data_IF_095490955059
#
_entry.id   IF_095490955059
#
_cell.length_a   1.000
_cell.length_b   1.000
_cell.length_c   1.000
_cell.angle_alpha   90.00
_cell.angle_beta   90.00
_cell.angle_gamma   90.00
#
_symmetry.space_group_name_H-M   'P 1'
#
loop_
_entity.id
_entity.type
_entity.pdbx_description
1 polymer ?
#
# COMPACT_ATOMS: atom_id res chain seq x y z
N UNK A 1 1.90 84.09 0.27
CA UNK A 1 1.95 82.98 1.32
C UNK A 1 1.70 82.34 0.85
N UNK A 2 2.43 80.87 1.34
CA UNK A 2 2.91 79.63 1.51
C UNK A 2 1.41 78.56 1.89
N UNK A 3 1.62 77.17 1.10
CA UNK A 3 0.99 75.88 2.02
C UNK A 3 0.38 75.31 0.95
N UNK A 4 -0.16 74.32 0.09
CA UNK A 4 1.44 73.08 0.52
C UNK A 4 1.58 72.07 -0.86
N UNK A 5 2.08 71.55 -1.15
CA UNK A 5 2.64 70.30 -1.94
C UNK A 5 2.55 69.05 -1.17
N UNK A 6 1.48 68.77 -1.62
CA UNK A 6 1.74 67.17 -0.58
C UNK A 6 1.97 66.36 -1.62
N UNK A 7 2.96 65.57 -1.45
CA UNK A 7 3.50 64.22 -1.66
C UNK A 7 2.89 63.02 -1.42
N UNK A 8 2.16 62.63 -3.20
CA UNK A 8 1.28 61.55 -2.42
C UNK A 8 2.63 60.38 -3.79
N UNK A 9 3.72 60.32 -3.10
CA UNK A 9 4.67 59.01 -3.44
C UNK A 9 4.37 57.71 -2.97
N UNK A 10 3.15 56.98 -3.82
CA UNK A 10 2.45 55.55 -3.95
C UNK A 10 3.96 54.62 -3.65
N UNK A 11 3.68 54.02 -2.65
CA UNK A 11 5.08 52.84 -2.77
C UNK A 11 5.35 51.74 -3.06
N UNK A 12 5.56 51.90 -4.53
CA UNK A 12 6.13 50.77 -4.68
C UNK A 12 7.13 50.25 -4.22
N UNK A 13 6.87 49.21 -3.47
CA UNK A 13 7.10 48.22 -3.10
C UNK A 13 6.69 46.81 -2.06
N UNK A 14 6.16 45.96 -2.83
CA UNK A 14 6.13 44.53 -2.36
C UNK A 14 6.59 43.84 -2.89
N UNK A 15 7.85 42.93 -2.08
CA UNK A 15 8.50 42.00 -2.04
C UNK A 15 8.04 40.61 -2.94
N UNK A 16 8.83 40.65 -4.21
CA UNK A 16 8.72 39.30 -5.27
C UNK A 16 9.63 38.77 -4.40
N UNK A 17 9.37 37.75 -3.62
CA UNK A 17 9.38 36.20 -3.03
C UNK A 17 10.80 35.98 -4.19
N UNK A 18 12.05 35.41 -3.35
CA UNK A 18 13.08 35.07 -4.31
C UNK A 18 12.80 33.88 -5.14
N UNK A 19 12.60 33.90 -6.11
CA UNK A 19 12.50 32.15 -7.19
C UNK A 19 13.36 31.39 -6.93
N UNK A 20 12.89 30.27 -5.75
CA UNK A 20 14.19 28.94 -5.41
C UNK A 20 14.81 28.75 -7.26
N UNK A 21 16.11 28.77 -7.25
CA UNK A 21 16.83 27.99 -8.33
C UNK A 21 16.54 26.17 -8.01
N UNK A 22 16.46 25.67 -9.44
CA UNK A 22 16.11 24.51 -9.61
C UNK A 22 17.60 23.38 -8.71
N UNK A 23 18.57 24.41 -8.25
CA UNK A 23 19.86 23.39 -7.33
C UNK A 23 19.62 23.57 -6.18
N UNK A 24 18.85 24.79 -5.64
CA UNK A 24 18.33 24.57 -4.46
C UNK A 24 17.03 23.78 -4.36
N UNK A 25 16.08 23.22 -5.33
CA UNK A 25 14.84 22.48 -4.79
C UNK A 25 15.52 20.76 -5.30
N UNK A 26 16.30 20.50 -5.82
CA UNK A 26 17.30 19.36 -5.94
C UNK A 26 17.69 19.10 -4.64
N UNK A 27 18.36 20.03 -4.00
CA UNK A 27 18.87 20.10 -2.63
C UNK A 27 18.00 19.44 -1.39
N UNK A 28 16.79 20.56 -1.58
CA UNK A 28 15.58 19.97 -0.63
C UNK A 28 14.96 18.40 -0.70
N UNK A 29 14.75 18.34 -2.12
CA UNK A 29 14.14 17.08 -2.62
C UNK A 29 15.30 15.66 -2.27
N UNK A 30 16.84 16.26 -2.38
CA UNK A 30 17.41 14.94 -1.52
C UNK A 30 17.54 14.99 -0.31
N UNK A 31 17.03 15.72 0.85
CA UNK A 31 17.06 16.03 1.99
C UNK A 31 15.83 15.04 2.45
N UNK A 32 14.30 15.60 1.85
CA UNK A 32 13.25 14.81 2.00
C UNK A 32 13.78 13.50 1.42
N UNK A 33 14.17 12.73 0.43
CA UNK A 33 14.50 11.09 0.28
C UNK A 33 14.98 10.88 1.42
N UNK A 34 16.18 11.16 1.87
CA UNK A 34 16.36 11.08 3.38
C UNK A 34 15.90 10.60 4.38
N UNK A 35 15.07 11.77 4.78
CA UNK A 35 14.02 11.77 5.72
C UNK A 35 12.80 10.82 5.65
N UNK A 36 12.41 10.98 4.15
CA UNK A 36 11.45 9.96 3.52
C UNK A 36 11.97 7.93 4.09
N UNK A 37 13.53 7.52 3.65
CA UNK A 37 14.00 6.74 4.06
C UNK A 37 14.02 6.52 5.46
N UNK A 38 14.17 7.21 5.84
CA UNK A 38 14.76 7.16 7.72
C UNK A 38 13.23 6.71 7.96
N UNK A 39 12.06 7.35 7.74
CA UNK A 39 10.75 7.19 8.23
C UNK A 39 10.49 5.20 7.60
N UNK A 40 10.46 5.26 6.09
CA UNK A 40 10.31 3.85 6.24
C UNK A 40 11.13 2.50 6.66
N UNK A 41 12.39 3.08 6.86
CA UNK A 41 13.24 2.00 8.02
C UNK A 41 12.53 2.11 9.11
N UNK A 42 11.88 2.81 9.86
CA UNK A 42 11.58 3.03 11.28
C UNK A 42 10.20 2.55 11.29
N UNK A 43 9.13 2.77 10.06
CA UNK A 43 7.76 1.48 9.97
C UNK A 43 8.78 0.47 9.95
N UNK A 44 8.88 0.17 8.90
CA UNK A 44 9.63 -1.47 9.24
C UNK A 44 10.25 -2.52 10.19
N UNK A 45 11.06 -1.41 10.73
CA UNK A 45 11.30 -1.54 12.47
C UNK A 45 10.38 -2.24 13.38
N UNK A 46 9.04 -1.67 13.39
CA UNK A 46 8.18 -1.16 13.76
C UNK A 46 7.19 -2.82 13.53
N UNK A 47 7.06 -2.87 11.99
CA UNK A 47 6.40 -4.44 11.78
C UNK A 47 6.81 -5.19 12.49
N UNK A 48 8.01 -5.43 12.10
CA UNK A 48 8.99 -6.66 12.63
C UNK A 48 8.45 -6.93 14.38
N UNK A 49 8.57 -5.60 15.06
CA UNK A 49 8.68 -5.65 16.70
C UNK A 49 7.23 -5.85 16.95
N UNK A 50 6.32 -5.44 16.39
CA UNK A 50 4.74 -6.00 16.58
C UNK A 50 4.85 -7.25 16.46
N UNK A 51 5.58 -8.13 15.59
CA UNK A 51 5.47 -9.32 14.73
C UNK A 51 5.50 -9.77 16.19
N UNK A 52 6.58 -9.52 16.91
CA UNK A 52 7.11 -10.29 17.95
C UNK A 52 6.53 -9.81 19.11
N UNK A 53 5.41 -9.36 19.56
CA UNK A 53 4.39 -9.01 20.52
C UNK A 53 3.41 -10.16 19.95
N UNK A 54 3.22 -10.96 19.24
CA UNK A 54 2.95 -11.92 18.64
C UNK A 54 2.77 -12.92 20.13
N UNK A 55 1.69 -13.42 21.15
CA UNK A 55 1.70 -14.15 22.22
C UNK A 55 1.79 -15.76 21.59
N UNK A 56 2.60 -16.81 22.35
CA UNK A 56 2.71 -18.06 22.15
C UNK A 56 1.58 -18.98 21.48
N UNK A 57 1.30 -19.44 20.07
CA UNK A 57 0.70 -20.18 19.07
C UNK A 57 -0.36 -18.92 18.29
N UNK A 58 -0.43 -17.98 19.00
CA UNK A 58 -0.84 -16.65 17.45
C UNK A 58 0.45 -16.32 16.51
N UNK A 59 -0.14 -16.26 15.40
CA UNK A 59 0.59 -16.43 14.52
C UNK A 59 0.96 -14.57 13.79
N UNK A 60 1.82 -14.18 14.05
CA UNK A 60 2.18 -13.06 13.75
C UNK A 60 1.72 -12.71 12.66
N UNK A 61 1.59 -12.96 11.34
CA UNK A 61 0.59 -12.46 10.14
C UNK A 61 -0.57 -11.36 10.66
N UNK A 62 -1.13 -12.42 11.75
CA UNK A 62 -2.48 -11.76 11.75
C UNK A 62 -2.42 -10.57 12.55
N UNK A 63 -1.44 -10.06 13.37
CA UNK A 63 -1.01 -8.81 13.60
C UNK A 63 -0.29 -7.74 12.49
N UNK A 64 -0.20 -8.57 11.84
CA UNK A 64 0.62 -7.37 10.89
C UNK A 64 0.07 -6.99 8.95
N UNK A 65 -1.37 -7.98 9.61
CA UNK A 65 -2.19 -7.87 8.37
C UNK A 65 -2.67 -7.20 7.96
N UNK A 66 -2.28 -6.19 6.95
CA UNK A 66 -3.06 -4.77 6.71
C UNK A 66 -4.17 -5.18 5.50
N UNK A 67 -5.42 -4.75 5.99
CA UNK A 67 -6.40 -4.85 5.32
C UNK A 67 -7.21 -3.54 4.94
N UNK A 68 -7.70 -3.97 3.99
CA UNK A 68 -8.15 -2.36 3.22
C UNK A 68 -8.87 -0.61 4.14
N UNK A 69 -9.04 -1.53 5.32
CA UNK A 69 -9.69 -0.77 6.15
C UNK A 69 -8.13 0.00 6.59
N UNK A 70 -7.18 -0.28 7.49
CA UNK A 70 -6.24 -0.15 7.35
C UNK A 70 -5.18 0.80 6.42
N UNK A 71 -5.37 0.63 5.57
CA UNK A 71 -5.08 1.38 4.18
C UNK A 71 -5.30 2.56 3.86
N UNK A 72 -6.87 2.21 3.66
CA UNK A 72 -8.04 3.40 3.80
C UNK A 72 -7.63 4.50 5.09
N UNK A 73 -7.63 4.20 6.41
CA UNK A 73 -7.01 5.12 7.11
C UNK A 73 -6.11 6.06 6.88
N UNK A 74 -4.54 5.11 6.37
CA UNK A 74 -3.43 6.18 6.20
C UNK A 74 -3.61 6.96 4.98
N UNK A 75 -4.91 6.66 4.35
CA UNK A 75 -4.84 7.49 3.08
C UNK A 75 -5.97 8.07 3.14
N UNK A 76 -6.75 8.10 4.00
CA UNK A 76 -7.77 8.78 4.01
C UNK A 76 -7.40 10.43 4.18
N UNK A 77 -7.75 10.87 3.51
CA UNK A 77 -7.61 12.85 3.41
C UNK A 77 -6.25 13.05 3.76
N UNK A 78 -5.60 12.28 2.84
CA UNK A 78 -4.31 13.53 1.93
C UNK A 78 -5.08 14.55 1.15
N UNK A 79 -4.18 15.40 1.86
CA UNK A 79 -4.24 16.97 0.96
C UNK A 79 -3.07 17.29 0.54
N UNK A 80 -2.46 16.23 -0.41
CA UNK A 80 -1.09 15.97 -0.81
C UNK A 80 -1.24 16.35 -2.45
N UNK A 81 -0.58 17.17 -3.32
CA UNK A 81 -0.67 16.92 -4.92
C UNK A 81 -0.81 15.81 -5.05
N UNK A 82 -0.46 14.44 -4.56
CA UNK A 82 -0.35 13.32 -5.66
C UNK A 82 -2.03 12.73 -5.31
N UNK A 83 -2.54 12.35 -6.10
CA UNK A 83 -3.91 11.12 -6.17
C UNK A 83 -3.58 10.53 -5.24
N UNK A 84 -5.10 9.84 -4.65
CA UNK A 84 -5.27 8.97 -3.71
C UNK A 84 -4.91 7.32 -4.15
N UNK A 85 -4.69 7.17 -5.89
CA UNK A 85 -4.20 6.39 -5.88
C UNK A 85 -2.93 5.53 -6.33
N UNK A 86 -2.48 6.84 -6.15
CA UNK A 86 -0.50 7.15 -6.20
C UNK A 86 -0.16 6.43 -4.93
N UNK A 87 -0.90 7.36 -3.75
CA UNK A 87 -0.94 6.91 -2.54
C UNK A 87 -0.85 5.61 -1.99
N UNK A 88 -1.88 5.36 -2.16
CA UNK A 88 -2.19 3.97 -2.05
C UNK A 88 -1.60 2.78 -2.56
N UNK A 89 -0.33 3.13 -3.79
CA UNK A 89 0.16 2.12 -4.35
C UNK A 89 1.18 2.41 -3.34
N UNK A 90 1.85 3.33 -3.24
CA UNK A 90 3.29 4.07 -2.18
C UNK A 90 3.16 2.77 -1.24
N UNK A 91 2.05 2.86 -0.36
CA UNK A 91 1.83 2.14 0.94
C UNK A 91 1.32 0.57 0.90
N UNK A 92 0.27 0.63 -0.47
CA UNK A 92 0.83 -1.16 -0.72
C UNK A 92 1.93 -2.05 -0.82
N UNK A 93 2.94 -1.41 -1.63
CA UNK A 93 4.18 -1.85 -1.65
C UNK A 93 5.13 -1.60 -0.62
N UNK A 94 4.98 -0.46 0.37
CA UNK A 94 5.81 -0.57 1.47
C UNK A 94 5.17 -1.71 2.86
N UNK A 95 3.91 -2.06 2.74
CA UNK A 95 3.28 -2.77 3.66
C UNK A 95 3.66 -4.18 2.76
N UNK A 96 3.63 -4.86 1.62
CA UNK A 96 4.26 -5.82 1.20
C UNK A 96 5.63 -6.07 1.34
N UNK A 97 6.77 -5.15 1.45
CA UNK A 97 7.85 -5.30 1.75
C UNK A 97 8.18 -5.58 3.10
N UNK A 98 7.37 -4.59 4.24
CA UNK A 98 7.42 -4.76 5.50
C UNK A 98 6.80 -6.04 6.03
N UNK A 99 5.76 -6.53 5.44
CA UNK A 99 5.19 -7.86 5.80
C UNK A 99 6.28 -9.17 5.21
N UNK A 100 7.02 -8.88 4.37
CA UNK A 100 8.00 -9.90 4.20
C UNK A 100 9.19 -9.98 4.86
N UNK A 101 9.39 -8.91 5.60
CA UNK A 101 10.41 -9.32 7.04
C UNK A 101 10.06 -10.02 8.07
N UNK A 102 8.80 -10.03 8.16
CA UNK A 102 8.32 -10.92 9.55
C UNK A 102 8.31 -12.24 8.76
N UNK A 103 7.90 -12.75 7.50
CA UNK A 103 7.42 -13.92 7.10
C UNK A 103 7.85 -13.85 5.24
N UNK A 104 8.23 -14.92 4.59
CA UNK A 104 7.87 -14.86 3.59
C UNK A 104 6.12 -14.92 3.20
N UNK A 105 5.55 -14.22 2.57
CA UNK A 105 4.48 -14.58 1.94
C UNK A 105 3.92 -15.41 0.56
N UNK A 106 3.43 -16.35 0.55
CA UNK A 106 3.04 -16.97 -0.92
C UNK A 106 1.43 -17.06 -0.95
N UNK A 107 0.97 -16.52 -2.13
CA UNK A 107 -0.27 -16.81 -2.06
C UNK A 107 -0.50 -17.67 -3.52
N UNK A 108 -1.27 -18.38 -2.81
CA UNK A 108 -2.14 -19.51 -4.24
C UNK A 108 -3.35 -18.61 -4.81
N UNK A 109 -3.19 -18.85 -6.08
CA UNK A 109 -4.47 -17.60 -6.62
C UNK A 109 -5.15 -18.86 -8.57
N UNK A 110 -6.36 -18.44 -8.61
CA UNK A 110 -6.45 -19.36 -9.66
C UNK A 110 -6.08 -18.61 -11.23
N UNK A 111 -5.01 -19.33 -11.71
CA UNK A 111 -4.25 -18.85 -12.37
C UNK A 111 -4.72 -18.69 -13.71
N UNK A 112 -3.87 -18.18 -14.76
CA UNK A 112 -3.02 -18.36 -14.79
C UNK A 112 -2.25 -17.28 -14.67
N UNK A 113 -0.63 -16.49 -14.63
CA UNK A 113 0.01 -15.21 -14.72
C UNK A 113 -1.01 -14.52 -15.66
N UNK A 114 -0.89 -13.25 -15.18
CA UNK A 114 -1.34 -12.45 -15.99
C UNK A 114 -2.99 -12.35 -15.90
N UNK A 115 -3.32 -13.51 -15.66
CA UNK A 115 -5.28 -13.47 -15.02
C UNK A 115 -6.28 -11.93 -14.29
N UNK A 116 -7.45 -12.23 -14.24
CA UNK A 116 -7.78 -11.33 -12.87
C UNK A 116 -7.41 -10.99 -11.90
N UNK A 117 -7.45 -12.81 -11.18
CA UNK A 117 -6.85 -13.33 -10.10
C UNK A 117 -5.84 -12.97 -10.01
N UNK A 118 -4.82 -12.99 -11.01
CA UNK A 118 -3.26 -12.41 -10.91
C UNK A 118 -3.38 -11.00 -10.43
N UNK A 119 -4.19 -9.74 -10.95
CA UNK A 119 -3.62 -9.25 -10.93
C UNK A 119 -4.26 -8.45 -9.68
N UNK A 120 -5.60 -9.22 -9.04
CA UNK A 120 -6.38 -9.10 -7.86
C UNK A 120 -5.33 -9.35 -6.67
N UNK A 121 -4.43 -10.35 -6.43
CA UNK A 121 -2.88 -10.76 -5.93
C UNK A 121 -2.06 -9.71 -5.75
N UNK A 122 -1.70 -9.27 -7.20
CA UNK A 122 -0.98 -8.14 -6.96
C UNK A 122 -1.63 -6.53 -6.23
N UNK A 123 -3.02 -6.29 -6.80
CA UNK A 123 -3.67 -4.86 -6.05
C UNK A 123 -3.62 -5.86 -4.28
N UNK A 124 -4.17 -6.78 -3.69
CA UNK A 124 -4.38 -6.55 -2.53
C UNK A 124 -2.79 -6.78 -1.55
N UNK A 125 -2.17 -7.80 -2.02
CA UNK A 125 -0.49 -8.40 -1.58
C UNK A 125 0.62 -7.22 -2.09
N UNK A 126 0.61 -6.18 -2.78
CA UNK A 126 1.59 -5.88 -3.49
C UNK A 126 2.79 -7.13 -4.51
N UNK A 127 3.73 -6.33 -4.74
CA UNK A 127 4.57 -7.00 -5.68
C UNK A 127 5.75 -8.37 -5.00
N UNK A 128 5.92 -7.89 -3.65
CA UNK A 128 6.96 -8.64 -2.78
C UNK A 128 6.98 -10.01 -2.26
N UNK A 129 5.29 -10.20 -2.65
CA UNK A 129 4.62 -11.70 -2.81
C UNK A 129 5.05 -12.70 -3.58
N UNK A 130 5.03 -14.26 -3.26
CA UNK A 130 5.39 -15.29 -4.09
C UNK A 130 3.86 -15.67 -4.39
N UNK A 131 3.75 -15.06 -5.79
CA UNK A 131 2.25 -15.71 -6.55
C UNK A 131 2.28 -16.67 -6.88
N UNK A 132 1.73 -17.50 -6.49
CA UNK A 132 1.73 -19.40 -6.40
C UNK A 132 -0.12 -19.29 -7.86
N UNK A 133 0.40 -19.33 -8.95
CA UNK A 133 -0.65 -20.06 -10.01
C UNK A 133 -1.32 -21.29 -9.46
N UNK A 134 -2.47 -21.95 -9.27
CA UNK A 134 -3.38 -23.20 -9.47
C UNK A 134 -4.54 -23.28 -10.60
N UNK A 135 -4.52 -24.32 -10.66
CA UNK A 135 -5.42 -24.81 -11.95
C UNK A 135 -6.76 -25.10 -11.43
N UNK A 136 -7.27 -25.05 -10.69
CA UNK A 136 -8.38 -25.03 -9.53
C UNK A 136 -8.76 -24.01 -8.32
N UNK A 137 -9.72 -24.14 -8.35
CA UNK A 137 -10.41 -23.00 -7.30
C UNK A 137 -10.70 -23.99 -5.75
N UNK A 138 -11.02 -25.35 -6.03
CA UNK A 138 -10.16 -26.44 -4.72
C UNK A 138 -8.63 -26.77 -4.76
N UNK A 139 -7.94 -26.56 -5.92
CA UNK A 139 -6.68 -26.39 -5.36
C UNK A 139 -6.19 -24.75 -4.58
N UNK A 140 -6.80 -23.92 -4.62
CA UNK A 140 -6.50 -22.76 -3.84
C UNK A 140 -6.85 -23.01 -2.40
N UNK A 141 -8.12 -24.23 -2.24
CA UNK A 141 -8.29 -23.94 -0.78
C UNK A 141 -7.05 -25.12 -0.27
N UNK A 142 -6.88 -26.43 -1.10
CA UNK A 142 -5.56 -27.06 -1.04
C UNK A 142 -4.37 -26.82 -0.30
N UNK A 143 -4.06 -25.79 -1.20
CA UNK A 143 -2.51 -24.98 -0.90
C UNK A 143 -2.53 -24.30 0.68
N UNK A 144 -3.83 -24.37 0.66
CA UNK A 144 -3.97 -23.12 2.02
C UNK A 144 -4.04 -23.87 3.39
N UNK A 145 -4.75 -25.29 3.16
CA UNK A 145 -5.12 -26.47 4.06
C UNK A 145 -3.57 -27.45 4.26
N UNK A 146 -2.78 -27.25 3.76
CA UNK A 146 -1.79 -28.25 3.75
C UNK A 146 -0.81 -27.40 4.05
N UNK A 147 -1.10 -25.60 4.08
CA UNK A 147 0.56 -24.74 4.90
C UNK A 147 1.01 -24.86 3.75
N UNK A 148 0.78 -25.03 2.87
CA UNK A 148 1.73 -24.29 1.21
C UNK A 148 1.98 -23.41 1.08
N UNK A 149 0.92 -22.47 1.07
CA UNK A 149 0.55 -20.91 0.87
C UNK A 149 -0.24 -20.57 2.43
N UNK A 150 0.57 -18.69 2.39
CA UNK A 150 -0.17 -18.42 3.55
C UNK A 150 -1.77 -17.78 3.39
N UNK A 151 -1.75 -17.55 1.94
CA UNK A 151 -3.33 -17.01 2.08
C UNK A 151 -3.80 -17.73 0.60
N UNK A 152 -5.00 -17.48 0.41
CA UNK A 152 -5.82 -17.92 -1.29
C UNK A 152 -6.65 -17.01 -1.45
N UNK A 153 -6.01 -16.93 -2.83
CA UNK A 153 -7.40 -15.91 -3.72
C UNK A 153 -8.29 -16.92 -4.38
N UNK A 154 -9.40 -16.46 -4.63
CA UNK A 154 -10.63 -17.43 -5.37
C UNK A 154 -11.60 -16.08 -5.46
N UNK A 155 -11.85 -16.43 -6.94
CA UNK A 155 -13.00 -15.34 -7.69
C UNK A 155 -14.91 -15.27 -6.41
N UNK A 156 -15.26 -14.86 -6.57
CA UNK A 156 -16.62 -14.65 -5.34
C UNK A 156 -17.41 -14.56 -6.48
N UNK A 157 -16.83 -13.92 -8.01
CA UNK A 157 -18.18 -13.75 -8.79
C UNK A 157 -17.86 -13.63 -10.27
N UNK A 158 -18.07 -13.70 -11.50
CA UNK A 158 -17.43 -13.47 -12.88
C UNK A 158 -18.84 -12.68 -13.32
N UNK A 159 -18.51 -11.92 -14.49
CA UNK A 159 -19.73 -11.14 -15.41
C UNK A 159 -20.36 -12.42 -16.20
N UNK A 160 -20.01 -13.50 -16.29
CA UNK A 160 -21.04 -14.37 -17.22
C UNK A 160 -22.47 -15.27 -16.55
N UNK A 161 -21.90 -15.97 -15.06
CA UNK A 161 -22.66 -16.70 -14.53
C UNK A 161 -22.92 -16.02 -13.22
N UNK A 162 -22.47 -15.19 -12.58
CA UNK A 162 -22.54 -14.48 -11.37
C UNK A 162 -21.49 -14.99 -10.75
N UNK A 163 -22.51 -15.87 -9.55
CA UNK A 163 -21.68 -16.16 -8.14
C UNK A 163 -20.84 -17.47 -8.72
N UNK A 164 -19.65 -17.70 -8.29
CA UNK A 164 -19.05 -18.85 -8.76
C UNK A 164 -19.30 -20.04 -7.38
N UNK A 165 -20.18 -20.80 -7.95
CA UNK A 165 -20.88 -22.07 -7.32
C UNK A 165 -19.48 -22.84 -6.39
N UNK A 166 -18.20 -22.88 -7.31
CA UNK A 166 -17.29 -23.86 -6.31
C UNK A 166 -16.51 -23.28 -5.59
N UNK A 167 -16.25 -21.79 -5.15
CA UNK A 167 -15.78 -20.95 -4.25
C UNK A 167 -17.01 -21.17 -3.49
N UNK A 168 -17.96 -21.33 -3.44
CA UNK A 168 -19.03 -21.36 -2.16
C UNK A 168 -19.02 -22.75 -1.77
N UNK A 169 -19.12 -23.70 -2.76
CA UNK A 169 -18.84 -24.88 -2.33
C UNK A 169 -17.34 -25.38 -1.36
N UNK A 170 -16.41 -24.48 -1.53
CA UNK A 170 -15.23 -25.06 -0.95
C UNK A 170 -15.35 -24.41 0.02
N UNK A 171 -15.70 -23.29 0.07
CA UNK A 171 -16.13 -22.38 2.08
C UNK A 171 -16.70 -23.08 2.73
N UNK A 172 -17.81 -23.86 2.11
CA UNK A 172 -18.88 -24.86 2.80
C UNK A 172 -18.13 -26.32 3.36
N UNK A 173 -17.19 -26.58 2.82
CA UNK A 173 -16.30 -28.33 2.91
C UNK A 173 -15.60 -28.05 3.28
N UNK A 174 -14.78 -26.89 3.19
CA UNK A 174 -13.30 -26.42 3.91
C UNK A 174 -12.95 -25.14 4.78
N UNK A 175 -13.79 -24.68 5.72
CA UNK A 175 -13.92 -23.21 6.52
C UNK A 175 -12.42 -22.82 6.72
#
# INVERSE_FOLDING_TARGET
>A
MAKKTSTTRTKRAAGSARRETPAELSRKIARLDRDLMQLINERAKLTVRLAKTADEGVDPRTLTATDLSTLENAVGGSKGPLDEAAVRAIYRELYSGARRLVQPTRVAYLGPAYSYSHQAAIERFGTSVDLTPVASIAAVFEEVNRGHAEYGLVPIENSTDGRIVDTLDMFARNP
#
